data_IF_103533003276
#
_entry.id   IF_103533003276
#
_cell.length_a   1.000
_cell.length_b   1.000
_cell.length_c   1.000
_cell.angle_alpha   90.00
_cell.angle_beta   90.00
_cell.angle_gamma   90.00
#
_symmetry.space_group_name_H-M   'P 1'
#
loop_
_entity.id
_entity.type
_entity.pdbx_description
1 polymer ?
#
# COMPACT_ATOMS: atom_id res chain seq x y z
N UNK A 1 4.49 39.12 -28.35
CA UNK A 1 4.19 37.56 -27.75
C UNK A 1 5.17 36.75 -27.01
N UNK A 2 5.03 36.52 -25.97
CA UNK A 2 5.64 35.45 -25.12
C UNK A 2 5.05 33.99 -25.34
N UNK A 3 5.00 33.41 -26.26
CA UNK A 3 4.91 31.97 -26.23
C UNK A 3 5.21 31.35 -25.25
N UNK A 4 3.83 31.07 -24.10
CA UNK A 4 3.84 30.23 -22.84
C UNK A 4 4.55 28.84 -23.28
N UNK A 5 5.46 28.77 -22.15
CA UNK A 5 6.20 26.89 -22.01
C UNK A 5 4.75 25.96 -22.96
N UNK A 6 5.30 25.26 -24.15
CA UNK A 6 4.63 23.79 -24.67
C UNK A 6 4.37 23.48 -23.22
N UNK A 7 2.98 22.58 -23.95
CA UNK A 7 2.47 21.36 -22.89
C UNK A 7 3.59 20.68 -22.93
N UNK A 8 4.18 19.79 -23.97
CA UNK A 8 5.50 18.90 -23.73
C UNK A 8 6.20 19.68 -22.42
N UNK A 9 6.63 20.54 -22.51
CA UNK A 9 7.82 21.44 -21.92
C UNK A 9 7.33 21.33 -20.31
N UNK A 10 6.16 21.74 -20.32
CA UNK A 10 5.20 21.40 -18.75
C UNK A 10 5.26 20.04 -18.11
N UNK A 11 5.20 18.82 -19.19
CA UNK A 11 4.68 17.71 -18.63
C UNK A 11 6.43 17.05 -18.28
N UNK A 12 7.08 17.23 -19.17
CA UNK A 12 8.62 16.83 -18.93
C UNK A 12 9.23 17.71 -17.88
N UNK A 13 8.55 18.99 -17.03
CA UNK A 13 9.45 19.08 -16.04
C UNK A 13 8.55 18.30 -14.84
N UNK A 14 7.37 18.10 -14.74
CA UNK A 14 6.09 18.01 -14.10
C UNK A 14 6.48 16.48 -13.85
N UNK A 15 7.33 15.58 -14.77
CA UNK A 15 7.42 13.78 -14.60
C UNK A 15 8.71 14.20 -13.89
N UNK A 16 9.82 15.54 -14.03
CA UNK A 16 10.99 15.04 -13.71
C UNK A 16 11.24 15.51 -12.20
N UNK A 17 9.99 16.37 -11.89
CA UNK A 17 9.82 16.76 -10.34
C UNK A 17 9.51 15.77 -9.65
N UNK A 18 8.79 15.12 -9.84
CA UNK A 18 7.97 13.60 -9.60
C UNK A 18 8.78 12.50 -9.51
N UNK A 19 9.87 12.62 -10.90
CA UNK A 19 10.84 11.33 -10.38
C UNK A 19 12.46 11.49 -9.63
N UNK A 20 12.64 13.29 -9.15
CA UNK A 20 13.38 13.57 -8.48
C UNK A 20 13.05 13.21 -7.13
N UNK A 21 11.59 13.72 -6.61
CA UNK A 21 11.04 13.83 -5.30
C UNK A 21 10.79 11.96 -4.71
N UNK A 22 10.70 11.45 -6.09
CA UNK A 22 11.00 9.55 -5.46
C UNK A 22 12.09 9.11 -5.22
N UNK A 23 13.28 10.10 -5.87
CA UNK A 23 14.66 9.84 -5.74
C UNK A 23 14.93 9.69 -4.16
N UNK A 24 14.51 11.50 -4.26
CA UNK A 24 14.50 11.71 -2.18
C UNK A 24 14.46 11.22 -1.09
N UNK A 25 12.99 10.71 -1.62
CA UNK A 25 12.11 9.83 -0.42
C UNK A 25 13.03 8.36 -0.51
N UNK A 26 13.50 8.00 -1.34
CA UNK A 26 13.90 6.25 -1.27
C UNK A 26 15.36 6.63 -0.88
N UNK A 27 16.13 7.57 -0.89
CA UNK A 27 17.63 8.07 -0.30
C UNK A 27 17.11 8.07 0.98
N UNK A 28 16.00 9.23 1.62
CA UNK A 28 15.83 9.58 2.75
C UNK A 28 15.17 8.15 3.54
N UNK A 29 14.59 7.64 2.80
CA UNK A 29 14.23 5.84 3.40
C UNK A 29 15.55 5.13 4.16
N UNK A 30 16.34 5.48 2.67
CA UNK A 30 17.22 4.49 2.88
C UNK A 30 18.41 5.07 4.18
N UNK A 31 18.15 6.01 4.11
CA UNK A 31 19.35 6.39 5.64
C UNK A 31 18.38 6.78 6.79
N UNK A 32 16.92 6.83 6.50
CA UNK A 32 16.42 6.24 7.93
C UNK A 32 16.26 5.04 8.39
N UNK A 33 16.61 4.06 7.32
CA UNK A 33 16.59 2.36 8.12
C UNK A 33 18.09 2.18 8.42
N UNK A 34 19.05 2.78 7.31
CA UNK A 34 20.54 2.47 7.54
C UNK A 34 20.78 3.15 9.01
N UNK A 35 20.22 4.15 9.53
CA UNK A 35 20.19 4.93 10.94
C UNK A 35 19.51 4.69 12.15
N UNK A 36 18.55 3.69 12.00
CA UNK A 36 17.05 3.45 12.73
C UNK A 36 17.91 2.87 14.24
N UNK A 37 18.92 2.07 14.74
CA UNK A 37 19.55 1.40 15.74
C UNK A 37 20.28 3.00 16.35
N UNK A 38 21.02 3.48 15.75
CA UNK A 38 21.86 5.01 15.88
C UNK A 38 20.77 5.79 16.56
N UNK A 39 19.57 6.09 16.18
CA UNK A 39 18.41 7.13 16.66
C UNK A 39 17.83 6.93 17.94
N UNK A 40 17.68 5.00 18.10
CA UNK A 40 17.07 4.59 19.18
C UNK A 40 18.37 4.36 20.20
N UNK A 41 19.21 4.41 20.29
CA UNK A 41 20.52 4.31 20.98
C UNK A 41 20.94 5.64 21.54
N UNK A 42 20.78 6.65 20.94
CA UNK A 42 20.87 7.82 20.80
C UNK A 42 19.72 8.85 21.75
N UNK A 43 18.83 8.30 21.32
CA UNK A 43 17.46 8.50 22.05
C UNK A 43 17.70 7.94 24.22
N UNK A 44 18.28 6.54 23.99
CA UNK A 44 18.41 6.13 25.30
C UNK A 44 19.43 7.13 26.19
N UNK A 45 20.56 7.43 25.47
CA UNK A 45 21.33 8.12 25.99
C UNK A 45 21.08 9.26 26.29
N UNK A 46 20.14 9.85 26.01
CA UNK A 46 19.84 11.26 26.49
C UNK A 46 18.43 11.09 27.39
N UNK A 47 17.74 10.15 27.93
CA UNK A 47 16.76 9.49 29.25
C UNK A 47 17.30 10.22 30.20
N UNK A 48 17.44 10.68 31.35
CA UNK A 48 18.17 10.28 32.63
C UNK A 48 17.48 9.25 33.39
N UNK A 49 16.60 8.66 33.47
CA UNK A 49 16.24 7.47 34.45
C UNK A 49 16.18 6.13 33.51
N UNK A 50 16.59 5.18 34.23
CA UNK A 50 16.50 3.87 33.75
C UNK A 50 15.40 3.05 33.46
N UNK A 51 13.98 3.44 34.04
CA UNK A 51 13.27 3.01 33.92
C UNK A 51 12.11 3.93 32.69
N UNK A 52 12.23 5.05 32.26
CA UNK A 52 11.98 5.79 31.35
C UNK A 52 12.29 4.95 29.65
N UNK A 53 14.16 4.70 29.84
CA UNK A 53 14.87 4.20 29.22
C UNK A 53 14.15 2.91 28.37
N UNK A 54 13.59 2.39 29.91
CA UNK A 54 13.30 0.86 29.41
C UNK A 54 11.58 0.43 28.80
N UNK A 55 11.17 1.59 29.38
CA UNK A 55 9.39 2.28 28.45
C UNK A 55 9.99 2.73 27.19
N UNK A 56 10.71 3.15 26.66
CA UNK A 56 11.36 4.04 25.47
C UNK A 56 11.51 2.86 24.79
N UNK A 57 12.21 2.04 25.03
CA UNK A 57 12.83 0.43 24.12
C UNK A 57 11.38 -0.17 23.95
N UNK A 58 10.66 -0.65 24.96
CA UNK A 58 9.33 -1.49 25.01
C UNK A 58 8.71 -0.71 24.43
N UNK A 59 8.01 0.68 23.92
CA UNK A 59 7.42 1.71 23.28
C UNK A 59 8.34 1.06 21.91
N UNK A 60 9.28 1.72 21.38
CA UNK A 60 9.56 0.88 20.57
C UNK A 60 9.86 0.30 19.56
N UNK A 61 9.71 -1.16 20.34
CA UNK A 61 9.77 -2.79 19.52
C UNK A 61 8.52 -3.05 19.72
N UNK A 62 7.22 -2.74 20.73
CA UNK A 62 5.84 -3.04 20.46
C UNK A 62 5.54 -2.39 18.73
N UNK A 63 5.67 -0.81 18.42
CA UNK A 63 5.82 -0.04 17.35
C UNK A 63 6.25 -0.69 16.17
N UNK A 64 7.88 -0.94 15.99
CA UNK A 64 8.46 -1.98 15.03
C UNK A 64 7.60 -3.31 14.83
N UNK A 65 7.36 -4.06 15.59
CA UNK A 65 6.39 -4.81 15.40
C UNK A 65 5.50 -4.83 14.90
N UNK A 66 4.56 -3.93 15.72
CA UNK A 66 3.11 -3.72 14.87
C UNK A 66 2.99 -3.09 13.59
N UNK A 67 4.07 -2.17 13.29
CA UNK A 67 4.23 -2.13 11.78
C UNK A 67 4.78 -3.20 10.59
N UNK A 68 5.58 -3.67 11.52
CA UNK A 68 6.16 -4.73 10.77
C UNK A 68 4.79 -5.80 10.14
N UNK A 69 4.15 -6.22 11.20
CA UNK A 69 3.22 -7.07 11.16
C UNK A 69 2.09 -6.46 10.16
N UNK A 70 1.36 -5.05 10.31
CA UNK A 70 0.97 -4.33 9.69
C UNK A 70 1.26 -4.79 7.71
N UNK A 71 2.12 -3.85 7.41
CA UNK A 71 3.44 -4.01 6.47
C UNK A 71 3.18 -5.28 5.54
N UNK A 72 3.72 -6.43 6.43
CA UNK A 72 3.65 -7.87 5.56
C UNK A 72 1.91 -8.02 5.41
N UNK A 73 1.21 -8.42 6.12
CA UNK A 73 -0.33 -8.31 5.90
C UNK A 73 -0.54 -7.41 4.88
N UNK A 74 -0.32 -6.32 4.67
CA UNK A 74 -0.73 -5.22 3.74
C UNK A 74 0.07 -5.52 2.24
N UNK A 75 1.08 -6.12 2.39
CA UNK A 75 2.07 -6.49 1.01
C UNK A 75 1.28 -7.84 0.66
N UNK A 76 1.00 -9.02 1.60
CA UNK A 76 0.64 -10.34 1.11
C UNK A 76 -1.00 -9.80 0.80
N UNK A 77 -2.06 -9.38 1.36
CA UNK A 77 -3.88 -9.03 0.73
C UNK A 77 -3.42 -8.26 -0.56
N UNK A 78 -2.27 -7.45 -0.68
CA UNK A 78 -2.22 -6.56 -2.14
C UNK A 78 -1.78 -7.48 -3.30
N UNK A 79 -0.69 -8.70 -3.12
CA UNK A 79 -0.20 -9.65 -3.68
C UNK A 79 -1.61 -10.49 -4.06
N UNK A 80 -2.20 -10.75 -3.20
CA UNK A 80 -3.43 -11.56 -3.33
C UNK A 80 -4.67 -10.81 -4.28
N UNK A 81 -4.62 -10.07 -4.06
CA UNK A 81 -5.38 -8.83 -4.76
C UNK A 81 -4.88 -8.48 -5.91
N UNK A 82 -3.93 -8.01 -6.59
CA UNK A 82 -3.26 -8.04 -7.83
C UNK A 82 -3.33 -9.11 -8.47
N UNK A 83 -3.37 -10.17 -7.75
CA UNK A 83 -3.22 -11.73 -8.61
C UNK A 83 -4.48 -11.82 -9.21
N UNK A 84 -5.30 -11.67 -8.26
CA UNK A 84 -6.46 -12.35 -8.89
C UNK A 84 -7.38 -10.95 -9.89
N UNK A 85 -7.19 -9.75 -9.49
CA UNK A 85 -7.08 -8.93 -10.61
C UNK A 85 -6.39 -9.53 -12.20
N UNK A 86 -5.19 -9.59 -12.23
CA UNK A 86 -4.77 -9.78 -13.75
C UNK A 86 -5.31 -11.00 -14.04
N UNK A 87 -5.33 -12.29 -12.75
CA UNK A 87 -6.44 -13.66 -13.64
C UNK A 87 -7.80 -13.27 -14.03
N UNK A 88 -8.45 -12.54 -13.52
CA UNK A 88 -9.78 -12.10 -14.50
C UNK A 88 -9.70 -11.11 -14.98
N UNK A 89 -9.09 -10.23 -15.43
CA UNK A 89 -8.82 -9.57 -16.90
C UNK A 89 -8.33 -10.17 -17.85
N UNK A 90 -7.50 -11.39 -17.59
CA UNK A 90 -6.90 -12.16 -18.55
C UNK A 90 -7.80 -13.00 -19.22
N UNK A 91 -8.65 -13.88 -18.26
CA UNK A 91 -9.96 -14.52 -18.38
C UNK A 91 -10.79 -13.50 -19.28
N UNK A 92 -10.94 -12.23 -19.32
CA UNK A 92 -11.94 -11.24 -20.08
C UNK A 92 -10.92 -11.09 -21.14
N UNK A 93 -10.14 -10.66 -21.28
CA UNK A 93 -9.14 -11.43 -22.82
C UNK A 93 -8.42 -10.01 -22.97
N UNK A 94 -8.52 -8.96 -21.93
CA UNK A 94 -7.64 -7.74 -21.59
C UNK A 94 -6.27 -7.99 -22.17
N UNK A 95 -5.00 -7.24 -22.91
CA UNK A 95 -4.31 -7.15 -22.89
C UNK A 95 -3.30 -6.90 -21.71
N UNK A 96 -2.01 -7.56 -21.46
CA UNK A 96 -1.12 -7.12 -20.72
C UNK A 96 -1.74 -7.11 -18.89
N UNK A 97 -2.60 -7.93 -19.01
CA UNK A 97 -3.26 -8.57 -18.05
C UNK A 97 -2.61 -8.70 -16.34
N UNK A 98 -1.17 -9.35 -16.38
CA UNK A 98 -0.43 -9.05 -15.53
C UNK A 98 -0.24 -7.77 -14.95
N UNK A 99 0.73 -7.04 -15.93
CA UNK A 99 0.27 -5.06 -15.87
C UNK A 99 -0.07 -4.53 -15.14
N UNK A 100 -1.16 -4.69 -15.59
CA UNK A 100 -2.54 -4.34 -14.84
C UNK A 100 -2.78 -4.77 -13.58
N UNK A 101 -2.74 -6.39 -12.79
CA UNK A 101 -2.60 -6.75 -11.42
C UNK A 101 -1.45 -6.23 -11.22
N UNK A 102 -0.13 -5.66 -11.30
CA UNK A 102 1.25 -5.54 -10.49
C UNK A 102 0.84 -3.60 -10.76
N UNK A 103 0.09 -2.98 -11.27
CA UNK A 103 -0.69 -1.54 -10.64
C UNK A 103 -1.59 -1.82 -9.99
N UNK A 104 -2.39 -2.10 -10.02
CA UNK A 104 -3.26 -2.40 -8.86
C UNK A 104 -2.79 -3.04 -7.61
N UNK A 105 -1.57 -4.11 -7.60
CA UNK A 105 -0.92 -4.03 -6.16
C UNK A 105 0.05 -3.24 -5.70
N UNK A 106 0.30 -2.30 -6.43
CA UNK A 106 1.37 -1.05 -6.21
C UNK A 106 0.20 0.25 -5.77
N UNK A 107 -0.65 -0.06 -6.31
CA UNK A 107 -1.73 1.30 -6.12
C UNK A 107 -2.60 1.32 -4.48
N UNK A 108 -2.89 -0.29 -4.53
CA UNK A 108 -3.35 -0.41 -3.11
C UNK A 108 -2.70 -0.27 -1.90
N UNK A 109 -1.35 0.00 -1.90
CA UNK A 109 -0.24 0.18 -0.70
C UNK A 109 -0.78 1.92 0.09
N UNK A 110 -1.55 2.54 -1.01
CA UNK A 110 -2.20 4.06 -0.61
C UNK A 110 -4.11 3.72 -0.33
N UNK A 111 -4.31 3.61 1.02
CA UNK A 111 -5.70 3.35 0.95
C UNK A 111 -6.27 3.98 0.62
N UNK A 112 -7.54 3.94 0.41
CA UNK A 112 -8.78 4.50 -0.51
C UNK A 112 -8.58 5.26 -1.50
N UNK A 113 -7.14 5.91 -1.84
CA UNK A 113 -6.52 6.81 -3.26
C UNK A 113 -6.16 6.06 -4.57
N UNK A 114 -5.87 4.35 -3.66
CA UNK A 114 -4.82 3.51 -4.28
C UNK A 114 -6.57 2.57 -5.68
N UNK A 115 -7.24 2.44 -4.28
CA UNK A 115 -8.44 2.02 -4.98
C UNK A 115 -9.30 2.76 -6.04
N UNK A 116 -9.56 4.01 -5.76
CA UNK A 116 -10.04 5.15 -6.58
C UNK A 116 -9.24 4.88 -7.79
N UNK A 117 -7.79 5.49 -7.92
CA UNK A 117 -6.82 5.71 -9.26
C UNK A 117 -7.21 4.39 -10.03
N UNK A 118 -7.37 2.75 -9.61
CA UNK A 118 -7.40 1.62 -9.54
C UNK A 118 -8.73 1.70 -10.75
N UNK A 119 -9.71 2.55 -10.18
CA UNK A 119 -11.10 2.01 -11.00
C UNK A 119 -11.22 3.05 -11.86
N UNK A 120 -10.32 4.18 -11.82
CA UNK A 120 -10.29 5.15 -12.96
C UNK A 120 -9.67 4.76 -14.14
N UNK A 121 -8.56 4.62 -13.85
CA UNK A 121 -7.36 3.75 -14.49
C UNK A 121 -7.54 2.30 -15.55
N UNK A 122 -8.51 1.66 -14.44
CA UNK A 122 -9.21 0.19 -15.59
C UNK A 122 -10.23 0.19 -16.12
N UNK A 123 -11.12 1.51 -15.74
CA UNK A 123 -11.96 2.21 -16.47
C UNK A 123 -11.01 2.90 -17.83
N UNK A 124 -10.42 3.46 -17.97
CA UNK A 124 -10.13 4.13 -19.38
C UNK A 124 -9.18 2.90 -20.17
N UNK A 125 -8.72 2.10 -19.36
CA UNK A 125 -7.88 0.95 -20.09
C UNK A 125 -8.97 -0.05 -20.53
N UNK A 126 -10.56 -0.38 -20.06
CA UNK A 126 -11.01 -1.19 -20.06
C UNK A 126 -12.36 -0.62 -21.37
N UNK A 127 -12.33 0.93 -21.36
CA UNK A 127 -13.35 1.74 -22.65
C UNK A 127 -12.33 1.89 -23.81
N UNK A 128 -10.74 2.13 -23.78
CA UNK A 128 -10.17 1.58 -24.85
C UNK A 128 -9.78 0.52 -25.26
N UNK A 129 -9.86 -0.84 -24.43
CA UNK A 129 -9.58 -1.95 -25.16
C UNK A 129 -10.67 -2.86 -25.97
N UNK A 130 -11.51 -2.98 -25.10
CA UNK A 130 -12.99 -2.99 -25.62
C UNK A 130 -14.11 -2.77 -26.50
N UNK A 131 -14.46 -2.32 -27.74
CA UNK A 131 -15.96 -1.75 -28.44
C UNK A 131 -16.70 -2.01 -27.87
N UNK A 132 -17.31 -2.99 -27.10
CA UNK A 132 -18.83 -3.02 -26.38
C UNK A 132 -18.50 -2.23 -24.79
N UNK A 133 -19.45 -1.71 -24.86
CA UNK A 133 -19.55 -0.96 -23.52
C UNK A 133 -19.45 -1.73 -22.49
N UNK A 134 -20.39 -2.70 -22.45
CA UNK A 134 -20.80 -3.99 -21.38
C UNK A 134 -19.33 -4.57 -21.04
N UNK A 135 -18.47 -5.29 -22.11
CA UNK A 135 -17.47 -5.88 -21.80
C UNK A 135 -16.06 -4.85 -20.83
N UNK A 136 -16.28 -3.46 -21.34
CA UNK A 136 -15.33 -2.49 -21.15
C UNK A 136 -15.64 -2.07 -19.71
N UNK A 137 -16.73 -2.21 -19.11
CA UNK A 137 -17.16 -1.96 -17.94
C UNK A 137 -17.71 -3.00 -16.74
N UNK A 138 -16.95 -4.49 -17.33
CA UNK A 138 -16.58 -5.68 -16.42
C UNK A 138 -15.40 -5.51 -15.77
N UNK A 139 -14.01 -4.77 -16.61
CA UNK A 139 -12.82 -4.40 -16.43
C UNK A 139 -12.99 -3.18 -14.60
N UNK A 140 -13.30 -2.82 -14.42
CA UNK A 140 -13.58 -2.12 -13.47
C UNK A 140 -14.91 -2.89 -12.66
N UNK A 141 -15.44 -2.63 -12.91
CA UNK A 141 -16.45 -3.43 -11.92
C UNK A 141 -16.06 -4.91 -11.79
N UNK A 142 -15.11 -5.86 -11.98
CA UNK A 142 -14.36 -7.13 -11.77
C UNK A 142 -13.42 -6.53 -10.66
N UNK A 143 -12.73 -5.74 -10.28
CA UNK A 143 -11.66 -5.11 -9.71
C UNK A 143 -12.98 -4.67 -8.50
N UNK A 144 -13.73 -3.52 -8.86
CA UNK A 144 -14.32 -3.38 -7.23
C UNK A 144 -15.08 -4.83 -6.68
N UNK A 145 -15.17 -5.82 -7.22
CA UNK A 145 -16.01 -6.91 -6.87
C UNK A 145 -14.91 -7.57 -5.97
N UNK A 146 -13.92 -7.84 -6.60
CA UNK A 146 -12.86 -8.30 -6.03
C UNK A 146 -12.19 -7.48 -4.75
N UNK A 147 -12.05 -6.16 -4.83
CA UNK A 147 -12.03 -5.29 -3.14
C UNK A 147 -12.79 -5.24 -2.71
N UNK A 148 -14.14 -5.40 -2.55
CA UNK A 148 -15.46 -5.57 -1.82
C UNK A 148 -15.11 -6.86 -1.25
N UNK A 149 -14.72 -8.08 -1.56
CA UNK A 149 -14.75 -9.16 -1.29
C UNK A 149 -13.49 -9.10 -0.08
N UNK A 150 -12.44 -9.01 -0.30
CA UNK A 150 -11.22 -8.70 -0.18
C UNK A 150 -11.84 -8.20 1.36
N UNK A 151 -12.09 -6.80 1.51
CA UNK A 151 -12.46 -5.70 2.53
C UNK A 151 -13.38 -6.70 3.54
N UNK A 152 -14.53 -7.39 3.15
CA UNK A 152 -14.98 -8.36 3.99
C UNK A 152 -14.92 -9.59 4.50
N UNK A 153 -13.51 -9.87 3.85
CA UNK A 153 -12.93 -11.14 4.45
C UNK A 153 -11.23 -10.66 5.19
N UNK A 154 -10.72 -9.84 4.78
CA UNK A 154 -9.90 -9.61 5.31
C UNK A 154 -9.62 -8.76 6.99
N UNK A 155 -10.97 -7.77 7.16
CA UNK A 155 -11.68 -7.33 8.28
C UNK A 155 -11.89 -8.36 9.29
N UNK A 156 -12.61 -9.15 8.96
CA UNK A 156 -13.08 -10.47 10.22
C UNK A 156 -11.95 -11.06 10.89
N UNK A 157 -10.84 -11.71 9.15
CA UNK A 157 -9.58 -12.32 9.70
C UNK A 157 -8.30 -11.29 10.84
N UNK A 158 -8.55 -10.26 10.91
CA UNK A 158 -7.49 -9.67 11.18
C UNK A 158 -8.14 -9.60 12.77
N UNK A 159 -9.73 -8.98 12.64
CA UNK A 159 -9.69 -8.88 14.08
C UNK A 159 -10.41 -10.01 15.13
N UNK A 160 -10.43 -11.16 14.20
CA UNK A 160 -10.61 -12.52 14.84
C UNK A 160 -9.29 -13.21 15.72
N UNK A 161 -8.52 -12.80 15.35
CA UNK A 161 -7.37 -13.03 15.94
C UNK A 161 -6.56 -12.35 17.68
N UNK A 162 -7.11 -11.28 17.53
CA UNK A 162 -6.52 -9.82 18.83
C UNK A 162 -7.78 -10.44 19.70
N UNK A 163 -9.16 -11.29 19.54
CA UNK A 163 -10.06 -11.52 20.52
C UNK A 163 -9.50 -12.59 21.10
N UNK A 164 -9.12 -13.72 20.55
CA UNK A 164 -8.54 -14.81 21.17
C UNK A 164 -7.43 -14.34 21.72
N UNK A 165 -6.24 -13.93 21.74
CA UNK A 165 -5.45 -13.11 22.83
C UNK A 165 -5.54 -12.82 23.78
N UNK A 166 -6.73 -11.69 24.05
CA UNK A 166 -7.18 -11.15 25.12
C UNK A 166 -8.05 -12.19 26.07
N UNK A 167 -8.74 -12.76 25.83
CA UNK A 167 -9.40 -13.57 26.66
C UNK A 167 -8.46 -14.66 27.28
N UNK A 168 -6.99 -15.30 26.74
CA UNK A 168 -6.52 -16.30 27.20
C UNK A 168 -5.47 -15.62 28.08
N UNK A 169 -5.65 -14.49 28.53
CA UNK A 169 -4.13 -13.55 28.87
C UNK A 169 -5.16 -13.16 30.48
N UNK A 170 -6.29 -12.99 30.13
CA UNK A 170 -7.16 -12.95 31.51
C UNK A 170 -6.96 -14.23 32.22
N UNK A 171 -7.23 -15.20 32.11
CA UNK A 171 -7.19 -17.07 32.41
C UNK A 171 -6.29 -17.47 32.87
N UNK A 172 -5.32 -16.68 32.19
CA UNK A 172 -3.76 -16.74 33.21
C UNK A 172 -3.20 -16.36 34.54
N UNK A 173 -4.40 -15.13 34.72
CA UNK A 173 -4.06 -14.07 35.95
C UNK A 173 -4.91 -14.53 36.88
N UNK A 174 -5.97 -15.33 37.30
CA UNK A 174 -6.54 -15.71 37.76
C UNK A 174 -5.70 -17.46 38.81
#
# INVERSE_FOLDING_TARGET
MQSGPSLSSRLFGTTQRIAAGLLEIFILLYFLLAGGDLFLQKLIKVLPNVNDTVKAVDIARATEATVSAYLTTTLLVNLVEGAMVALVLWMLGMPNAVLWGVIVFFLEFVPYLGAAAAVVMLSVAGLTTFDQLGRALLVPGSFLAINMLQANLVTPLLLGKRRSEEHTSELQSQ
#
